data_IF_107976935037
#
_entry.id   IF_107976935037
#
_cell.length_a   1.000
_cell.length_b   1.000
_cell.length_c   1.000
_cell.angle_alpha   90.00
_cell.angle_beta   90.00
_cell.angle_gamma   90.00
#
_symmetry.space_group_name_H-M   'P 1'
#
loop_
_entity.id
_entity.type
_entity.pdbx_description
1 polymer ?
#
# COMPACT_ATOMS: atom_id res chain seq x y z
N UNK A 1 -10.05 -10.74 6.51
CA UNK A 1 -9.08 -9.74 7.23
C UNK A 1 -10.23 -8.36 7.53
N UNK A 2 -10.25 -8.52 8.61
CA UNK A 2 -10.73 -7.31 9.16
C UNK A 2 -9.99 -6.12 9.21
N UNK A 3 -10.46 -5.20 9.31
CA UNK A 3 -9.74 -3.50 9.32
C UNK A 3 -8.97 -3.20 10.28
N UNK A 4 -8.92 -3.74 11.29
CA UNK A 4 -7.62 -3.81 12.33
C UNK A 4 -6.61 -4.52 12.41
N UNK A 5 -6.75 -5.31 11.31
CA UNK A 5 -5.58 -6.87 11.03
C UNK A 5 -4.83 -5.82 9.50
N UNK A 6 -5.31 -4.92 8.72
CA UNK A 6 -4.87 -4.50 7.41
C UNK A 6 -4.25 -3.38 8.06
N UNK A 7 -4.65 -2.58 9.13
CA UNK A 7 -4.14 -1.32 9.57
C UNK A 7 -2.83 -2.07 10.30
N UNK A 8 -2.68 -2.90 11.18
CA UNK A 8 -1.40 -3.76 11.58
C UNK A 8 -0.65 -4.06 10.63
N UNK A 9 -0.70 -4.67 9.56
CA UNK A 9 0.06 -5.09 8.56
C UNK A 9 0.54 -3.21 8.00
N UNK A 10 -0.39 -2.75 7.56
CA UNK A 10 -0.03 -1.38 6.97
C UNK A 10 -0.32 -0.21 7.44
N UNK A 11 0.67 0.23 8.62
CA UNK A 11 0.18 0.92 10.02
C UNK A 11 0.11 2.55 9.10
N UNK A 12 1.09 2.65 7.96
CA UNK A 12 1.17 3.66 7.08
C UNK A 12 -0.30 4.32 6.64
N UNK A 13 -1.12 3.24 6.56
CA UNK A 13 -2.79 4.10 6.15
C UNK A 13 -2.95 5.25 6.75
N UNK A 14 -2.45 5.09 8.37
CA UNK A 14 -2.94 6.00 9.27
C UNK A 14 -2.62 7.32 8.98
N UNK A 15 -1.05 7.17 7.85
CA UNK A 15 -0.80 8.84 7.47
C UNK A 15 -1.83 9.11 7.12
N UNK A 16 -2.72 9.06 6.41
CA UNK A 16 -3.59 9.68 5.53
C UNK A 16 -4.46 10.06 6.12
N UNK A 17 -4.93 11.45 6.60
CA UNK A 17 -5.76 12.29 7.44
C UNK A 17 -7.22 12.30 7.01
N UNK A 18 -7.96 12.14 5.69
CA UNK A 18 -8.86 11.79 5.50
C UNK A 18 -9.11 10.59 6.06
N UNK A 19 -10.13 10.69 7.04
CA UNK A 19 -10.70 9.43 7.00
C UNK A 19 -11.79 8.37 6.13
N UNK A 20 -12.18 9.06 5.28
CA UNK A 20 -12.70 8.81 4.43
C UNK A 20 -12.04 7.82 3.59
N UNK A 21 -10.30 8.27 2.69
CA UNK A 21 -9.55 7.64 2.05
C UNK A 21 -9.04 6.51 2.70
N UNK A 22 -8.96 6.58 4.30
CA UNK A 22 -8.44 5.85 4.46
C UNK A 22 -9.37 4.42 4.45
N UNK A 23 -10.82 4.28 4.97
CA UNK A 23 -10.98 3.63 4.82
C UNK A 23 -11.45 3.23 3.36
N UNK A 24 -11.66 4.02 2.30
CA UNK A 24 -11.12 3.26 1.09
C UNK A 24 -10.60 2.31 1.18
N UNK A 25 -9.07 2.88 1.21
CA UNK A 25 -7.79 2.08 1.04
C UNK A 25 -7.97 0.99 1.58
N UNK A 26 -8.58 0.76 2.85
CA UNK A 26 -8.58 -0.54 4.14
C UNK A 26 -9.58 -0.87 2.60
N UNK A 27 -10.60 -1.10 2.45
CA UNK A 27 -11.90 -1.43 1.54
C UNK A 27 -11.42 -1.88 0.13
N UNK A 28 -10.22 -1.44 -0.43
CA UNK A 28 -9.60 -2.09 -1.43
C UNK A 28 -8.81 -3.09 -1.11
N UNK A 29 -7.81 -3.20 -0.06
CA UNK A 29 -6.97 -4.31 0.33
C UNK A 29 -8.12 -5.44 0.63
N UNK A 30 -8.86 -5.31 1.38
CA UNK A 30 -10.20 -5.92 1.59
C UNK A 30 -10.73 -6.87 0.60
N UNK A 31 -10.69 -6.33 -0.16
CA UNK A 31 -11.65 -6.66 -1.46
C UNK A 31 -10.63 -7.54 -2.52
N UNK A 32 -9.28 -6.63 -2.26
CA UNK A 32 -7.97 -7.75 -3.17
C UNK A 32 -7.35 -8.84 -2.79
N UNK A 33 -7.26 -8.85 -1.89
CA UNK A 33 -7.11 -10.14 -0.60
C UNK A 33 -8.35 -11.13 -0.55
N UNK A 34 -9.34 -10.72 -0.45
CA UNK A 34 -10.83 -11.76 -0.76
C UNK A 34 -10.92 -12.46 -2.11
N UNK A 35 -10.83 -11.40 -3.33
CA UNK A 35 -11.16 -11.67 -4.49
C UNK A 35 -9.72 -12.64 -4.89
N UNK A 36 -8.49 -12.40 -4.46
CA UNK A 36 -7.62 -13.46 -4.73
C UNK A 36 -7.06 -14.76 -3.92
N UNK A 37 -8.31 -14.69 -3.15
CA UNK A 37 -8.75 -15.93 -2.88
C UNK A 37 -6.99 -16.20 -0.84
N UNK A 38 -7.10 -14.94 -0.77
CA UNK A 38 -5.61 -15.35 0.34
C UNK A 38 -6.31 -15.67 1.85
N UNK A 39 -6.00 -16.07 2.35
CA UNK A 39 -6.21 -16.39 3.90
C UNK A 39 -5.37 -15.01 4.14
N UNK A 40 -5.92 -15.42 5.82
CA UNK A 40 -5.30 -13.96 7.07
C UNK A 40 -3.89 -14.33 7.23
N UNK A 41 -3.50 -15.71 6.98
CA UNK A 41 -2.14 -16.22 6.84
C UNK A 41 -1.11 -15.63 5.77
N UNK A 42 -1.33 -16.47 4.58
CA UNK A 42 -1.01 -16.11 2.98
C UNK A 42 -0.40 -15.28 2.83
N UNK A 43 -1.23 -13.79 3.52
CA UNK A 43 -0.98 -12.69 2.98
C UNK A 43 0.55 -11.82 3.55
N UNK A 44 0.68 -12.64 4.66
CA UNK A 44 2.14 -12.14 4.78
C UNK A 44 3.26 -13.09 4.26
N UNK A 45 2.89 -14.14 3.64
CA UNK A 45 3.88 -14.71 2.85
C UNK A 45 3.65 -14.21 0.93
N UNK A 46 3.03 -13.32 0.84
CA UNK A 46 2.25 -13.12 -0.60
C UNK A 46 4.24 -12.61 -0.94
N UNK A 47 4.20 -13.02 -2.16
CA UNK A 47 5.45 -12.61 -3.03
C UNK A 47 5.54 -11.22 -3.61
N UNK A 48 6.41 -9.92 -3.53
CA UNK A 48 6.75 -9.45 -4.58
C UNK A 48 6.85 -9.35 -6.07
N UNK A 49 6.92 -10.38 -6.38
CA UNK A 49 7.15 -11.02 -7.64
C UNK A 49 7.84 -12.71 -7.82
N UNK A 50 6.86 -13.50 -8.34
CA UNK A 50 6.83 -14.73 -8.97
C UNK A 50 7.87 -14.46 -10.32
N UNK A 51 8.76 -13.78 -10.52
CA UNK A 51 9.87 -13.85 -12.27
C UNK A 51 10.84 -13.83 -11.32
N UNK A 52 11.29 -13.93 -9.93
CA UNK A 52 12.70 -13.35 -9.52
C UNK A 52 12.77 -13.90 -8.73
N UNK A 53 13.64 -15.24 -9.19
CA UNK A 53 14.10 -16.27 -8.28
C UNK A 53 15.16 -15.37 -6.91
N UNK A 54 14.93 -16.03 -5.84
CA UNK A 54 15.46 -15.94 -4.79
C UNK A 54 15.04 -14.27 -3.63
N UNK A 55 14.07 -13.71 -4.33
CA UNK A 55 13.42 -12.73 -3.86
C UNK A 55 12.96 -12.87 -2.28
N UNK A 56 13.57 -12.22 -1.30
CA UNK A 56 13.53 -12.47 0.09
C UNK A 56 12.28 -11.48 0.74
N UNK A 57 12.48 -10.43 -0.08
CA UNK A 57 11.25 -9.51 0.19
C UNK A 57 9.92 -9.71 -0.39
N UNK A 58 9.12 -9.76 1.24
CA UNK A 58 7.37 -10.13 1.09
C UNK A 58 6.60 -8.76 -0.08
N UNK A 59 5.55 -8.83 -0.48
CA UNK A 59 4.64 -7.61 -1.08
C UNK A 59 4.31 -7.03 -0.04
N UNK A 60 4.21 -6.75 0.93
CA UNK A 60 3.73 -6.22 2.60
C UNK A 60 5.21 -5.17 2.43
N UNK A 61 6.34 -5.99 2.92
CA UNK A 61 7.19 -5.47 3.19
C UNK A 61 7.75 -4.27 1.93
N UNK A 62 7.28 -4.32 1.01
CA UNK A 62 7.76 -3.88 -0.42
C UNK A 62 7.03 -2.53 -0.18
N UNK A 63 5.54 -2.82 -0.36
CA UNK A 63 4.26 -1.48 -0.20
C UNK A 63 4.76 -0.66 0.89
N UNK A 64 5.15 -0.93 2.02
CA UNK A 64 5.45 -0.14 3.40
C UNK A 64 6.71 0.63 3.24
N UNK A 65 7.63 -0.08 2.24
CA UNK A 65 9.18 0.55 2.24
C UNK A 65 8.73 1.77 0.72
N UNK A 66 7.88 1.28 -0.05
CA UNK A 66 7.44 2.30 -0.97
C UNK A 66 7.17 3.77 -0.27
N UNK A 67 5.91 3.17 0.48
CA UNK A 67 4.99 4.49 1.24
C UNK A 67 6.20 5.41 2.23
N UNK A 68 7.04 4.72 2.71
CA UNK A 68 7.68 5.18 3.64
C UNK A 68 8.69 6.27 2.94
N UNK A 69 9.18 5.51 1.58
CA UNK A 69 9.99 6.46 0.86
C UNK A 69 9.02 7.70 0.29
N UNK A 70 8.11 7.53 -0.29
CA UNK A 70 7.05 8.72 -0.98
C UNK A 70 6.49 9.36 0.49
N UNK A 71 6.66 9.26 1.54
CA UNK A 71 6.39 9.86 2.79
C UNK A 71 7.83 11.05 3.43
N UNK A 72 8.75 10.29 3.37
CA UNK A 72 10.17 11.19 3.57
C UNK A 72 10.48 12.05 2.23
N UNK A 73 10.36 11.59 1.07
CA UNK A 73 10.66 11.99 -0.09
C UNK A 73 9.60 13.65 -0.30
N UNK A 74 8.00 13.19 0.25
CA UNK A 74 7.03 14.25 0.01
C UNK A 74 7.76 15.28 1.06
N UNK A 75 8.18 15.63 2.08
CA UNK A 75 8.65 16.12 3.30
C UNK A 75 9.79 17.55 2.53
N UNK A 76 10.91 16.96 1.54
CA UNK A 76 11.76 17.84 0.64
C UNK A 76 11.04 18.17 -0.52
N UNK A 77 9.99 17.87 -1.22
CA UNK A 77 9.43 17.73 -2.13
C UNK A 77 8.61 19.00 -2.68
N UNK A 78 7.32 19.07 -1.44
CA UNK A 78 6.48 19.79 -1.50
C UNK A 78 7.23 20.96 -1.66
N UNK A 79 7.87 21.86 -0.94
CA UNK A 79 8.49 23.10 -1.15
C UNK A 79 9.24 23.83 -2.68
N UNK A 80 9.08 22.44 -3.43
CA UNK A 80 8.80 22.47 -4.83
C UNK A 80 7.80 22.78 -5.83
N UNK A 81 6.82 21.87 -5.09
CA UNK A 81 5.46 22.05 -5.44
C UNK A 81 4.79 23.28 -5.27
N UNK A 82 4.53 23.80 -3.94
CA UNK A 82 4.24 25.29 -3.59
C UNK A 82 4.74 25.94 -4.26
N UNK A 83 6.17 25.76 -4.50
CA UNK A 83 6.60 27.40 -5.53
C UNK A 83 6.79 27.37 -6.99
N UNK A 84 5.55 26.24 -7.25
CA UNK A 84 5.55 26.11 -8.71
C UNK A 84 3.50 26.11 -8.79
N UNK A 85 3.22 26.57 -7.64
CA UNK A 85 1.33 26.71 -7.55
C UNK A 85 0.96 25.27 -8.63
N UNK A 86 1.65 24.50 -7.92
CA UNK A 86 1.29 22.66 -8.28
C UNK A 86 0.69 22.44 -6.70
N UNK A 87 -0.16 22.39 -6.55
CA UNK A 87 -0.72 21.41 -4.86
C UNK A 87 -0.97 19.59 -5.56
N UNK A 88 0.13 19.42 -4.90
CA UNK A 88 -0.01 17.95 -4.87
C UNK A 88 -0.96 17.01 -3.32
N UNK A 89 -1.77 16.86 -3.44
CA UNK A 89 -2.51 16.34 -2.14
C UNK A 89 -1.93 14.92 -1.72
N UNK A 90 -1.19 14.97 -0.45
CA UNK A 90 -0.11 14.32 0.59
C UNK A 90 -1.32 12.77 0.50
N UNK A 91 -2.81 13.35 1.17
CA UNK A 91 -3.34 12.05 0.94
C UNK A 91 -3.97 11.14 -0.36
N UNK A 92 -3.76 11.62 -1.44
CA UNK A 92 -3.91 11.07 -2.60
C UNK A 92 -2.32 10.20 -2.56
N UNK A 93 -1.57 11.11 -2.27
CA UNK A 93 0.07 10.56 -2.80
C UNK A 93 -0.11 9.34 -2.14
N UNK A 94 -0.37 9.08 -0.58
CA UNK A 94 0.23 7.99 0.35
C UNK A 94 -0.69 7.10 -0.12
N UNK A 95 -2.04 7.60 -0.54
CA UNK A 95 -3.10 6.58 -1.17
C UNK A 95 -2.68 5.60 -2.12
N UNK A 96 -2.05 6.39 -3.18
CA UNK A 96 -1.56 5.98 -4.41
C UNK A 96 -0.35 4.75 -3.97
N UNK A 97 1.00 5.79 -3.19
CA UNK A 97 2.06 4.60 -2.64
C UNK A 97 1.65 2.99 -2.20
N UNK A 98 0.34 2.81 -1.13
CA UNK A 98 -0.37 1.91 -0.72
C UNK A 98 -0.75 0.99 -1.37
N UNK A 99 -1.09 1.45 -2.43
CA UNK A 99 -2.02 0.88 -3.64
C UNK A 99 -1.78 0.62 -4.70
N UNK A 100 -0.29 0.69 -4.99
CA UNK A 100 0.52 0.72 -6.13
C UNK A 100 0.63 -0.70 -6.54
N UNK A 101 0.84 -1.85 -5.70
CA UNK A 101 1.07 -2.87 -6.19
C UNK A 101 -0.06 -3.79 -6.00
N UNK A 102 -1.33 -3.15 -5.05
CA UNK A 102 -2.36 -4.08 -4.46
C UNK A 102 -3.45 -5.04 -5.68
N UNK A 103 -3.18 -5.15 -6.95
CA UNK A 103 -3.36 -5.65 -8.42
C UNK A 103 -2.49 -7.28 -7.32
N UNK A 104 -1.36 -7.16 -6.90
CA UNK A 104 -0.80 -8.38 -6.79
C UNK A 104 -1.47 -9.83 -6.32
N UNK A 105 -2.26 -9.11 -5.37
CA UNK A 105 -3.20 -10.13 -4.66
C UNK A 105 -4.23 -10.82 -5.51
N UNK A 106 -4.82 -10.01 -6.82
CA UNK A 106 -5.79 -10.97 -7.73
C UNK A 106 -4.72 -11.35 -9.13
N UNK A 107 -3.47 -10.50 -9.31
CA UNK A 107 -2.72 -11.38 -10.24
C UNK A 107 -1.96 -12.89 -9.88
N UNK A 108 -1.76 -13.04 -8.70
CA UNK A 108 -1.15 -14.31 -7.91
C UNK A 108 -2.16 -15.35 -7.81
N UNK A 109 -2.44 -16.69 -7.94
CA UNK A 109 -3.42 -17.67 -7.71
C UNK A 109 -2.17 -18.51 -6.54
N UNK A 110 -3.19 -18.59 -5.40
CA UNK A 110 -2.26 -19.78 -4.45
C UNK A 110 -2.85 -21.12 -5.32
N UNK A 111 -1.94 -21.96 -5.93
CA UNK A 111 -2.18 -23.69 -6.38
C UNK A 111 -2.32 -24.15 -5.39
#
# INVERSE_FOLDING_TARGET
MERQQILALLPEILEIRSEKLRDQTVSAFQLAIKEGGWSDEDVLHAPVSISRENCDVGLIEHIRDVTQAVLRNYLFLDKYFVRHGKRVDRDILICGALTHDLGKFTEYAME
#
